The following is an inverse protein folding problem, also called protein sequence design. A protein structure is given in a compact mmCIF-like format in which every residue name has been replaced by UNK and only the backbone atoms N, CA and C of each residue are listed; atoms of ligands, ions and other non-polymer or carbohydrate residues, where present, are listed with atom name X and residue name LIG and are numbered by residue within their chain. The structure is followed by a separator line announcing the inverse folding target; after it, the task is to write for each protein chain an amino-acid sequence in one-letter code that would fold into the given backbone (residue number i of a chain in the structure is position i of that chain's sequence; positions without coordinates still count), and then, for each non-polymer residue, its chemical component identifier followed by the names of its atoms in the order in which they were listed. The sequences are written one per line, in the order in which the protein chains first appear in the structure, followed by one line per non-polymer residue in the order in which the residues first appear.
data_IF_850332713375
#
_entry.id   IF_850332713375
#
_cell.length_a   1.000
_cell.length_b   1.000
_cell.length_c   1.000
_cell.angle_alpha   90.00
_cell.angle_beta   90.00
_cell.angle_gamma   90.00
#
_symmetry.space_group_name_H-M   'P 1'
#
loop_
_entity.id
_entity.type
_entity.pdbx_description
1 polymer ?
#
# COMPACT_ATOMS: atom_id res chain seq x y z
N UNK A 1 4.83 3.16 -10.49
CA UNK A 1 4.31 4.65 -10.88
C UNK A 1 2.93 4.15 -11.65
N UNK A 2 2.04 4.32 -11.35
CA UNK A 2 0.71 4.39 -12.23
C UNK A 2 1.10 4.66 -13.43
N UNK A 3 1.15 3.73 -14.43
CA UNK A 3 0.99 4.48 -16.19
C UNK A 3 0.44 5.55 -16.39
N UNK A 4 1.20 6.63 -17.08
CA UNK A 4 -0.12 7.61 -17.38
C UNK A 4 -0.88 7.24 -18.23
N UNK A 5 -1.19 5.90 -18.99
CA UNK A 5 -2.21 5.17 -19.54
C UNK A 5 -3.05 4.98 -18.44
N UNK A 6 -2.88 4.79 -17.38
CA UNK A 6 -4.29 4.48 -16.16
C UNK A 6 -4.95 6.48 -15.69
N UNK A 7 -3.65 7.04 -15.54
CA UNK A 7 -4.44 8.54 -15.24
C UNK A 7 -5.44 8.97 -16.47
N UNK A 8 -5.23 8.94 -18.20
CA UNK A 8 -5.55 9.10 -19.48
C UNK A 8 -6.95 8.36 -19.12
N UNK A 9 -7.13 7.03 -19.09
CA UNK A 9 -8.11 6.20 -19.13
C UNK A 9 -9.31 6.95 -17.67
N UNK A 10 -8.63 7.40 -16.81
CA UNK A 10 -9.70 7.83 -15.58
C UNK A 10 -9.97 9.02 -16.02
N UNK A 11 -9.24 9.94 -16.62
CA UNK A 11 -9.52 11.34 -17.41
C UNK A 11 -10.87 11.31 -18.21
N UNK A 12 -10.66 10.15 -19.27
CA UNK A 12 -11.50 9.76 -20.03
C UNK A 12 -12.62 9.68 -19.72
N UNK A 13 -12.61 8.58 -18.78
CA UNK A 13 -13.97 8.17 -18.10
C UNK A 13 -14.86 9.12 -17.34
N UNK A 14 -13.83 10.13 -16.63
CA UNK A 14 -14.35 11.35 -15.68
C UNK A 14 -15.47 12.39 -16.86
N UNK A 15 -14.29 12.73 -18.19
CA UNK A 15 -15.21 13.50 -18.60
C UNK A 15 -16.35 13.04 -19.39
N UNK A 16 -16.04 11.84 -19.96
CA UNK A 16 -17.43 11.11 -20.50
C UNK A 16 -18.48 11.12 -19.36
N UNK A 17 -18.28 10.42 -18.49
CA UNK A 17 -19.34 10.49 -17.26
C UNK A 17 -19.84 12.39 -16.78
N UNK A 18 -19.07 13.20 -16.92
CA UNK A 18 -19.48 14.76 -16.72
C UNK A 18 -20.76 15.34 -17.52
N UNK A 19 -20.18 14.65 -19.20
CA UNK A 19 -21.56 14.93 -20.11
C UNK A 19 -22.28 14.26 -20.20
N UNK A 20 -22.27 13.01 -19.79
CA UNK A 20 -23.52 12.59 -18.93
C UNK A 20 -24.76 12.86 -17.99
N UNK A 21 -23.65 13.11 -16.92
CA UNK A 21 -24.66 13.71 -15.57
C UNK A 21 -23.23 14.71 -15.13
N UNK A 22 -23.79 15.77 -15.69
CA UNK A 22 -23.31 17.28 -15.21
C UNK A 22 -23.20 18.02 -13.90
N UNK A 23 -24.63 17.00 -13.28
CA UNK A 23 -25.22 17.47 -11.59
C UNK A 23 -24.20 16.48 -10.70
N UNK A 24 -23.66 15.69 -11.07
CA UNK A 24 -23.18 14.96 -10.72
C UNK A 24 -21.48 15.08 -10.23
N UNK A 25 -21.09 15.65 -9.05
CA UNK A 25 -19.50 16.21 -9.27
C UNK A 25 -18.87 14.90 -8.79
N UNK A 26 -17.33 14.94 -9.85
CA UNK A 26 -16.83 14.03 -9.65
C UNK A 26 -15.22 14.25 -9.09
N UNK A 27 -14.20 13.34 -8.80
CA UNK A 27 -13.22 13.86 -7.74
C UNK A 27 -12.60 12.27 -8.71
N UNK A 28 -11.04 12.83 -8.97
CA UNK A 28 -9.71 11.91 -9.32
C UNK A 28 -8.62 11.72 -7.90
N UNK A 29 -8.80 10.24 -7.68
CA UNK A 29 -7.30 10.86 -6.88
C UNK A 29 -6.07 10.25 -7.29
N UNK A 30 -5.55 10.04 -7.02
CA UNK A 30 -4.01 9.66 -7.57
C UNK A 30 -3.55 9.15 -5.91
N UNK A 31 -3.49 7.81 -5.92
CA UNK A 31 -3.68 7.13 -4.87
C UNK A 31 -1.81 5.88 -5.25
N UNK A 32 -1.12 6.57 -4.03
CA UNK A 32 0.65 6.01 -4.03
C UNK A 32 0.68 4.83 -2.82
N UNK A 33 0.72 3.68 -3.14
CA UNK A 33 0.94 2.75 -2.51
C UNK A 33 2.25 2.40 -1.73
N UNK A 34 2.89 3.88 -1.36
CA UNK A 34 3.99 4.26 -1.06
C UNK A 34 4.41 3.62 0.24
N UNK A 35 3.95 3.21 1.25
CA UNK A 35 3.76 2.25 2.51
C UNK A 35 3.95 0.71 1.66
N UNK A 36 3.85 0.27 0.23
CA UNK A 36 3.95 -1.55 -0.10
C UNK A 36 5.98 -1.42 0.26
N UNK A 37 6.32 -2.94 0.28
CA UNK A 37 7.70 -3.35 0.94
C UNK A 37 8.65 -3.11 -0.64
N UNK A 38 9.60 -2.50 -0.61
CA UNK A 38 10.59 -2.56 -1.66
C UNK A 38 11.17 -3.76 -2.23
N UNK A 39 10.53 -4.64 -2.88
CA UNK A 39 10.17 -5.92 -3.72
C UNK A 39 11.84 -6.29 -4.40
N UNK A 40 12.41 -5.20 -4.90
CA UNK A 40 13.42 -5.88 -5.60
C UNK A 40 14.44 -4.45 -6.02
N UNK A 41 15.89 -4.27 -6.00
CA UNK A 41 16.25 -2.56 -6.66
C UNK A 41 16.62 -2.50 -8.20
N UNK A 42 16.14 -1.56 -8.59
CA UNK A 42 15.97 -1.05 -10.04
C UNK A 42 17.25 -1.20 -10.33
N UNK A 43 17.98 -1.51 -11.62
CA UNK A 43 18.93 -1.71 -11.81
C UNK A 43 19.31 0.00 -12.13
N UNK A 44 18.79 0.91 -12.45
CA UNK A 44 19.00 2.57 -13.19
C UNK A 44 19.10 3.26 -11.64
N UNK A 45 18.81 2.95 -10.49
CA UNK A 45 19.30 3.60 -9.24
C UNK A 45 20.59 3.77 -9.07
N UNK A 46 21.22 4.97 -8.48
CA UNK A 46 22.47 5.39 -7.82
C UNK A 46 22.14 4.47 -6.55
N UNK A 47 22.96 4.48 -5.99
CA UNK A 47 23.39 3.90 -4.37
C UNK A 47 22.72 2.54 -4.32
N UNK A 48 22.44 1.85 -5.09
CA UNK A 48 22.26 0.11 -5.12
C UNK A 48 22.13 -0.41 -3.98
N UNK A 49 23.92 -0.57 -3.35
CA UNK A 49 23.85 -1.06 -2.11
C UNK A 49 22.86 -0.77 -1.20
N UNK A 50 22.68 0.91 -0.74
CA UNK A 50 21.55 1.57 0.27
C UNK A 50 20.43 0.74 -0.22
N UNK A 51 19.92 0.74 -1.33
CA UNK A 51 18.69 -0.16 -2.07
C UNK A 51 18.60 -1.23 -1.29
N UNK A 52 19.40 -1.88 -1.60
CA UNK A 52 19.34 -3.28 -1.39
C UNK A 52 19.51 -3.88 0.05
N UNK A 53 20.26 -3.08 0.93
CA UNK A 53 19.76 -3.34 2.40
C UNK A 53 18.74 -2.71 2.94
N UNK A 54 18.32 -1.88 2.33
CA UNK A 54 16.74 -1.60 2.31
C UNK A 54 15.34 -2.47 2.00
N UNK A 55 15.86 -3.54 1.54
CA UNK A 55 14.67 -4.67 0.95
C UNK A 55 13.59 -4.89 2.16
N UNK A 56 12.55 -5.17 1.57
CA UNK A 56 11.11 -5.57 1.95
C UNK A 56 10.74 -4.07 2.64
N UNK A 57 11.35 -3.12 3.07
CA UNK A 57 10.83 -2.00 3.68
C UNK A 57 10.08 -1.09 3.13
N UNK A 58 8.80 -0.65 3.42
CA UNK A 58 8.42 0.55 3.04
C UNK A 58 8.96 1.56 2.25
N UNK A 59 8.52 1.78 1.32
CA UNK A 59 9.16 2.69 0.48
C UNK A 59 9.45 4.20 0.46
N UNK A 60 8.46 4.71 1.78
CA UNK A 60 8.83 5.65 3.05
C UNK A 60 9.53 5.56 3.79
N UNK A 61 9.75 4.18 4.14
CA UNK A 61 10.93 4.01 4.93
C UNK A 61 12.75 3.23 4.53
N UNK A 62 12.83 3.47 2.79
CA UNK A 62 13.42 3.39 2.16
C UNK A 62 14.64 4.81 2.04
N UNK A 63 15.70 4.71 2.59
CA UNK A 63 16.29 6.25 2.43
C UNK A 63 16.21 6.40 0.57
N UNK A 64 16.25 7.90 0.52
CA UNK A 64 16.10 8.54 -1.48
C UNK A 64 17.55 8.14 -1.89
N UNK A 65 17.85 7.27 -2.58
CA UNK A 65 19.32 7.33 -3.83
C UNK A 65 20.04 8.39 -4.14
N UNK A 66 19.28 9.24 -4.31
CA UNK A 66 19.43 10.31 -4.96
C UNK A 66 19.86 11.44 -3.96
N UNK A 67 19.37 11.15 -2.63
CA UNK A 67 19.90 12.33 -1.54
C UNK A 67 18.94 14.03 -1.76
N UNK A 68 18.09 13.74 -2.49
CA UNK A 68 17.40 14.55 -2.48
C UNK A 68 16.23 15.30 -1.91
N UNK A 69 15.85 13.98 -1.16
CA UNK A 69 14.06 13.69 -0.36
C UNK A 69 13.83 12.93 0.66
N UNK A 70 13.64 12.95 1.75
CA UNK A 70 13.41 12.62 2.99
C UNK A 70 13.35 10.75 2.81
N UNK A 71 12.99 10.25 1.69
CA UNK A 71 12.95 8.84 1.48
C UNK A 71 12.69 8.64 0.07
N UNK A 72 13.24 7.44 -0.62
CA UNK A 72 12.96 6.87 -2.20
C UNK A 72 11.54 7.15 -1.91
N UNK A 73 10.27 6.51 -1.35
CA UNK A 73 9.08 6.90 -1.78
C UNK A 73 8.79 8.67 -1.43
N UNK A 74 9.49 9.22 -1.22
CA UNK A 74 8.60 10.77 -1.18
C UNK A 74 9.52 11.55 -2.41
N UNK A 75 10.69 10.80 -3.01
CA UNK A 75 10.81 10.96 -4.29
C UNK A 75 10.21 10.44 -5.30
N UNK A 76 9.65 9.37 -5.39
CA UNK A 76 9.46 8.91 -6.20
C UNK A 76 7.47 9.74 -6.65
N UNK A 77 6.93 10.03 -4.96
CA UNK A 77 5.51 10.57 -5.00
C UNK A 77 6.41 11.84 -5.73
N UNK A 78 7.19 12.63 -5.66
CA UNK A 78 7.15 14.08 -6.00
C UNK A 78 7.51 13.93 -7.13
N UNK A 79 8.21 12.95 -7.94
CA UNK A 79 8.21 12.48 -9.61
C UNK A 79 7.19 12.61 -10.09
N UNK A 80 6.37 11.58 -9.51
CA UNK A 80 5.12 11.61 -9.80
C UNK A 80 3.98 12.64 -10.02
N UNK A 81 4.07 13.57 -9.40
CA UNK A 81 2.97 14.75 -9.23
C UNK A 81 3.34 15.70 -9.82
N UNK A 82 4.85 15.94 -10.25
CA UNK A 82 5.66 16.98 -10.86
C UNK A 82 5.25 16.65 -12.62
N UNK A 83 5.49 14.63 -12.42
CA UNK A 83 4.53 14.32 -14.25
C UNK A 83 2.89 14.61 -14.35
N UNK A 84 2.02 14.36 -13.21
CA UNK A 84 1.11 15.09 -13.56
C UNK A 84 0.45 16.39 -14.05
N UNK A 85 1.34 16.84 -12.93
CA UNK A 85 1.16 18.65 -13.09
C UNK A 85 1.38 19.23 -14.80
N UNK A 86 2.32 18.75 -14.63
CA UNK A 86 2.68 18.89 -16.00
C UNK A 86 1.80 18.73 -17.68
N UNK A 87 0.70 17.83 -17.29
CA UNK A 87 0.06 17.11 -18.60
C UNK A 87 -1.30 17.97 -17.36
N UNK A 88 -1.11 19.00 -16.55
CA UNK A 88 -2.46 19.41 -16.33
C UNK A 88 -3.34 18.42 -15.73
N UNK A 89 -3.25 17.49 -15.10
CA UNK A 89 -4.44 16.77 -14.37
C UNK A 89 -5.12 17.69 -12.97
N UNK A 90 -6.00 17.36 -12.96
CA UNK A 90 -7.54 17.76 -11.86
C UNK A 90 -7.15 16.63 -11.07
N UNK A 91 -6.34 16.50 -9.79
CA UNK A 91 -6.56 15.20 -9.04
C UNK A 91 -5.96 16.00 -7.61
N UNK A 92 -6.75 14.75 -6.74
CA UNK A 92 -6.27 14.75 -4.93
C UNK A 92 -4.87 13.90 -5.01
N UNK A 93 -3.91 13.96 -4.96
CA UNK A 93 -2.80 13.69 -4.24
C UNK A 93 -3.43 12.00 -3.20
N UNK A 94 -2.90 11.42 -2.70
CA UNK A 94 -2.95 10.56 -1.20
C UNK A 94 -1.80 9.60 -1.17
N UNK A 95 -1.12 9.91 -0.69
CA UNK A 95 0.03 9.08 0.70
C UNK A 95 -0.54 7.85 1.01
N UNK A 96 -0.39 6.47 0.77
CA UNK A 96 -1.45 5.44 1.46
C UNK A 96 -0.69 5.42 3.07
N UNK A 97 0.93 5.81 2.95
CA UNK A 97 1.86 5.58 4.47
C UNK A 97 0.95 6.41 5.38
N UNK A 98 1.08 8.43 4.76
CA UNK A 98 0.35 9.03 5.74
C UNK A 98 -1.39 8.59 6.15
N UNK A 99 -2.30 7.91 5.24
CA UNK A 99 -3.28 7.14 5.41
C UNK A 99 -3.60 6.36 6.63
N UNK A 100 -2.58 5.24 6.66
CA UNK A 100 -2.47 4.54 7.65
C UNK A 100 -1.89 5.26 8.86
N UNK A 101 -0.81 5.96 8.66
CA UNK A 101 -0.26 6.25 9.84
C UNK A 101 -0.67 7.35 10.95
N UNK A 102 -1.88 8.14 9.88
CA UNK A 102 -2.34 9.22 10.37
C UNK A 102 -3.80 8.06 11.50
N UNK A 103 -3.84 7.64 11.30
CA UNK A 103 -5.26 6.71 12.39
C UNK A 103 -6.41 6.91 10.88
N UNK A 104 -6.42 7.08 9.26
CA UNK A 104 -7.44 7.43 8.70
C UNK A 104 -8.26 6.39 8.19
N UNK A 105 -7.65 5.39 8.71
CA UNK A 105 -7.52 4.04 8.23
C UNK A 105 -7.78 2.77 8.92
N UNK A 106 -7.99 3.21 10.44
CA UNK A 106 -8.04 2.14 11.74
C UNK A 106 -9.09 1.67 11.63
N UNK A 107 -10.37 2.69 11.95
CA UNK A 107 -11.71 1.84 11.85
C UNK A 107 -11.89 1.01 10.65
N UNK A 108 -11.79 0.79 9.08
CA UNK A 108 -11.57 0.48 8.82
C UNK A 108 -10.53 -0.89 8.39
N UNK A 109 -9.70 -0.96 9.35
CA UNK A 109 -8.87 -1.63 9.45
C UNK A 109 -9.37 -3.12 10.73
N UNK A 110 -9.80 -2.45 11.67
CA UNK A 110 -11.13 -2.89 12.44
C UNK A 110 -11.99 -4.05 11.69
N UNK A 111 -12.87 -3.24 11.10
CA UNK A 111 -13.65 -3.57 10.19
C UNK A 111 -13.44 -5.04 9.56
N UNK A 112 -12.41 -4.73 8.61
CA UNK A 112 -12.00 -6.01 8.09
C UNK A 112 -11.46 -6.80 8.67
N UNK A 113 -10.54 -6.73 10.74
CA UNK A 113 -10.25 -8.10 11.28
C UNK A 113 -11.49 -8.64 11.88
N UNK A 114 -12.57 -7.55 12.03
CA UNK A 114 -13.88 -8.18 12.41
C UNK A 114 -14.53 -9.80 11.23
N UNK A 115 -14.69 -8.79 9.86
CA UNK A 115 -14.78 -9.67 8.89
C UNK A 115 -13.76 -10.53 8.24
N UNK A 116 -12.28 -11.01 8.95
CA UNK A 116 -11.03 -11.27 8.56
C UNK A 116 -11.87 -13.15 7.57
N UNK A 117 -12.48 -13.90 8.30
CA UNK A 117 -13.27 -15.20 8.07
C UNK A 117 -13.88 -15.21 6.52
N UNK A 118 -14.83 -14.45 6.19
CA UNK A 118 -15.62 -13.98 5.46
C UNK A 118 -14.51 -13.72 4.29
N UNK A 119 -14.09 -12.63 4.30
CA UNK A 119 -12.91 -12.30 3.12
C UNK A 119 -11.71 -13.15 3.03
N UNK A 120 -11.59 -14.19 3.86
CA UNK A 120 -10.58 -15.03 3.37
C UNK A 120 -11.43 -15.94 2.30
N UNK A 121 -12.29 -16.07 3.10
CA UNK A 121 -13.23 -17.40 2.41
C UNK A 121 -13.77 -17.07 1.04
N UNK A 122 -14.11 -15.48 0.45
CA UNK A 122 -14.10 -14.55 -0.46
C UNK A 122 -12.75 -14.74 -1.70
N UNK A 123 -12.13 -14.69 -0.54
CA UNK A 123 -10.61 -14.05 -1.84
C UNK A 123 -10.16 -15.47 -1.62
N UNK A 124 -10.21 -16.53 -1.24
CA UNK A 124 -9.16 -17.65 -1.38
C UNK A 124 -10.05 -19.01 -2.89
N UNK A 125 -10.82 -18.28 -2.82
CA UNK A 125 -11.77 -19.00 -4.11
C UNK A 125 -11.49 -17.99 -5.16
N UNK A 126 -11.01 -17.06 -5.18
CA UNK A 126 -10.42 -16.51 -6.53
C UNK A 126 -9.05 -16.43 -6.45
N UNK A 127 -8.12 -17.27 -5.81
CA UNK A 127 -6.65 -17.33 -5.99
C UNK A 127 -6.23 -18.57 -6.47
N UNK A 128 -5.29 -18.69 -7.16
CA UNK A 128 -4.32 -20.26 -7.68
C UNK A 128 -3.63 -20.64 -6.61
N UNK A 129 -3.75 -21.78 -6.20
CA UNK A 129 -3.21 -22.57 -5.36
C UNK A 129 -2.29 -22.09 -4.10
N UNK A 130 -0.89 -21.92 -4.98
CA UNK A 130 0.29 -21.88 -4.52
C UNK A 130 -0.04 -19.80 -3.79
N UNK A 131 -0.86 -19.29 -4.24
CA UNK A 131 -0.95 -18.04 -3.15
C UNK A 131 -2.28 -18.36 -2.26
N UNK A 132 -3.01 -19.45 -2.15
CA UNK A 132 -3.87 -19.69 -1.20
C UNK A 132 -2.99 -20.24 0.31
N UNK A 133 -1.99 -20.56 0.12
CA UNK A 133 -1.38 -20.77 1.47
C UNK A 133 -1.06 -19.46 2.05
N UNK A 134 -0.39 -18.54 1.53
CA UNK A 134 0.38 -17.43 1.52
C UNK A 134 -0.49 -16.66 2.20
N UNK A 135 -1.82 -16.37 1.51
CA UNK A 135 -2.79 -15.29 1.67
C UNK A 135 -2.73 -14.84 2.86
N UNK A 136 -3.12 -13.39 3.01
CA UNK A 136 -3.85 -12.68 4.23
C UNK A 136 -4.26 -11.30 3.46
N UNK A 137 -5.47 -10.97 4.07
CA UNK A 137 -5.95 -9.18 4.15
C UNK A 137 -4.68 -8.55 4.31
N UNK A 138 -3.95 -8.75 5.78
CA UNK A 138 -3.28 -7.82 6.83
C UNK A 138 -1.54 -8.20 5.88
N UNK A 139 -0.92 -7.48 6.25
CA UNK A 139 0.36 -7.30 5.93
C UNK A 139 1.03 -6.64 7.00
N UNK A 140 1.55 -7.19 7.95
CA UNK A 140 2.31 -6.45 9.40
C UNK A 140 3.11 -5.88 8.62
N UNK A 141 3.57 -4.99 9.50
CA UNK A 141 5.26 -3.85 9.80
C UNK A 141 5.95 -4.70 10.43
N UNK A 142 7.04 -5.23 10.58
CA UNK A 142 8.04 -5.73 11.66
C UNK A 142 8.19 -4.66 12.36
N UNK A 143 8.29 -4.55 13.78
CA UNK A 143 8.95 -3.54 14.48
C UNK A 143 10.42 -3.36 15.27
N UNK A 144 10.98 -4.66 14.32
CA UNK A 144 12.37 -4.65 14.67
C UNK A 144 13.16 -4.16 13.57
N UNK A 145 12.84 -4.63 12.36
CA UNK A 145 13.30 -4.45 11.03
C UNK A 145 12.92 -3.81 9.99
N UNK A 146 11.21 -3.22 10.65
CA UNK A 146 10.42 -2.30 9.67
C UNK A 146 10.16 -2.93 8.03
N UNK A 147 10.38 -4.19 8.12
CA UNK A 147 9.94 -5.05 6.61
C UNK A 147 8.22 -5.02 7.21
N UNK A 148 7.74 -5.48 5.65
CA UNK A 148 6.22 -5.51 5.32
C UNK A 148 7.12 -7.39 5.16
N UNK A 149 5.81 -7.48 6.27
CA UNK A 149 5.86 -9.14 6.04
C UNK A 149 4.77 -9.69 5.02
N UNK A 150 4.73 -10.10 3.48
CA UNK A 150 3.86 -10.75 2.45
C UNK A 150 3.71 -12.02 2.78
N UNK A 151 4.19 -12.93 3.58
CA UNK A 151 4.11 -14.43 3.74
C UNK A 151 3.05 -14.85 4.38
N UNK A 152 1.92 -13.65 4.99
CA UNK A 152 0.55 -13.85 5.11
C UNK A 152 0.75 -13.93 6.85
N UNK A 153 -0.28 -13.70 7.21
CA UNK A 153 -0.30 -13.55 8.90
C UNK A 153 -0.97 -15.26 9.62
N UNK A 154 -0.27 -15.50 11.07
CA UNK A 154 -0.77 -17.00 11.28
C UNK A 154 -2.18 -16.81 11.90
N UNK A 155 -2.43 -15.87 12.72
CA UNK A 155 -3.54 -16.04 13.16
C UNK A 155 -4.37 -14.17 13.65
N UNK A 156 -4.97 -14.19 13.51
CA UNK A 156 -5.95 -12.69 13.95
C UNK A 156 -6.59 -12.70 15.25
N UNK A 157 -6.69 -11.83 16.47
CA UNK A 157 -7.19 -11.18 17.43
C UNK A 157 -8.03 -10.36 17.72
N UNK A 158 -9.43 -10.96 17.44
CA UNK A 158 -10.67 -10.04 17.29
C UNK A 158 -10.93 -8.87 18.24
N UNK A 159 -10.68 -9.49 19.71
CA UNK A 159 -11.07 -8.98 20.81
C UNK A 159 -9.69 -7.41 21.25
N UNK A 160 -8.68 -7.98 20.77
CA UNK A 160 -7.29 -6.99 21.04
C UNK A 160 -7.00 -5.95 19.53
N UNK A 161 -8.01 -6.38 18.32
CA UNK A 161 -7.42 -5.42 17.11
C UNK A 161 -5.98 -5.87 16.48
N UNK A 162 -5.44 -7.07 17.03
CA UNK A 162 -4.44 -7.36 16.78
C UNK A 162 -3.98 -8.71 15.54
N UNK A 163 -2.88 -8.90 14.88
CA UNK A 163 -2.86 -9.72 14.07
C UNK A 163 -1.40 -10.58 14.35
N UNK A 164 -1.20 -12.11 14.60
CA UNK A 164 0.09 -12.44 14.88
C UNK A 164 0.69 -13.09 13.36
N UNK A 165 2.17 -12.85 13.23
CA UNK A 165 3.02 -12.91 12.09
C UNK A 165 4.16 -13.70 12.70
N UNK A 166 5.36 -14.48 11.42
CA UNK A 166 5.95 -14.45 12.13
C UNK A 166 7.19 -13.93 11.31
N UNK A 167 8.25 -13.41 12.09
CA UNK A 167 9.12 -12.53 11.28
C UNK A 167 10.58 -13.28 10.67
N UNK A 168 11.19 -12.45 9.91
CA UNK A 168 12.80 -13.49 8.98
C UNK A 168 13.48 -14.68 9.95
N UNK A 169 13.56 -14.57 10.98
CA UNK A 169 13.95 -15.40 12.03
C UNK A 169 13.00 -16.81 12.33
N UNK A 170 11.93 -16.76 12.50
CA UNK A 170 10.93 -17.68 12.44
C UNK A 170 10.29 -17.23 13.96
N UNK A 171 10.51 -16.40 14.45
CA UNK A 171 9.93 -15.49 16.07
C UNK A 171 8.49 -15.23 15.45
N UNK A 172 7.47 -15.77 16.36
CA UNK A 172 6.15 -15.00 16.30
C UNK A 172 5.97 -13.77 17.11
N UNK A 173 5.28 -13.04 16.42
CA UNK A 173 5.05 -11.69 16.43
C UNK A 173 3.31 -11.12 17.12
N UNK A 174 2.80 -10.22 17.69
CA UNK A 174 2.19 -9.86 17.14
C UNK A 174 2.04 -8.40 17.63
N UNK A 175 1.04 -7.72 16.57
CA UNK A 175 0.97 -6.15 16.42
C UNK A 175 -0.41 -6.09 15.81
N UNK A 176 -0.92 -4.44 16.66
CA UNK A 176 -2.32 -4.02 16.23
C UNK A 176 -2.28 -3.64 14.75
N UNK A 177 -3.23 -4.17 13.97
CA UNK A 177 -3.45 -3.51 12.74
C UNK A 177 -3.35 -2.59 12.47
N UNK A 178 -4.05 -1.45 13.65
CA UNK A 178 -4.07 0.14 13.67
C UNK A 178 -2.90 1.30 13.54
N UNK A 179 -2.57 2.01 13.31
CA UNK A 179 -1.67 2.80 13.75
C UNK A 179 -0.51 2.99 12.51
N UNK A 180 -0.39 2.13 11.80
CA UNK A 180 0.10 1.83 10.62
C UNK A 180 1.23 0.87 11.10
N UNK A 181 1.08 0.33 11.89
CA UNK A 181 1.56 -1.36 12.06
C UNK A 181 1.12 -2.24 11.20
N UNK A 182 0.10 -2.12 10.46
CA UNK A 182 0.05 -3.37 9.16
C UNK A 182 -0.54 -2.26 8.02
N UNK A 183 -0.50 -2.53 6.74
CA UNK A 183 -1.01 -2.48 5.84
C UNK A 183 -2.21 -3.51 5.40
N UNK A 184 -3.10 -3.44 4.21
CA UNK A 184 -4.18 -3.64 3.61
C UNK A 184 -3.44 -4.67 2.20
N UNK A 185 -3.79 -5.60 1.66
CA UNK A 185 -3.92 -5.87 0.02
C UNK A 185 -4.46 -4.89 -1.24
N UNK A 186 -3.70 -4.38 -1.31
CA UNK A 186 -4.02 -3.74 -2.59
C UNK A 186 -6.05 -3.85 -3.23
N UNK A 187 -6.15 -4.83 -3.04
CA UNK A 187 -7.51 -5.06 -3.43
C UNK A 187 -8.75 -4.80 -2.57
N UNK A 188 -8.06 -4.54 -1.28
CA UNK A 188 -8.91 -4.60 -0.20
C UNK A 188 -8.67 -3.13 0.15
N UNK A 189 -7.72 -2.13 0.28
CA UNK A 189 -7.52 -1.14 0.30
C UNK A 189 -8.32 0.17 -0.30
N UNK A 190 -8.03 0.04 -1.87
CA UNK A 190 -9.12 0.54 -2.60
C UNK A 190 -10.07 -0.28 -2.97
N UNK A 191 -11.00 -1.06 -2.51
CA UNK A 191 -12.48 -1.54 -2.74
C UNK A 191 -13.15 -1.05 -1.96
#
# INVERSE_FOLDING_TARGET
IGTFGEVVRTSFVRHAFSLLAPEIPTKMFCVSDDIDGLRKVPDNLPNQDLIKANLGKPLTSVPDPFGTHQSYGHNMNARLRAFLDRFGFDYEFISATDKYKSGAFDSTMLRVLEKYDELMELMLKNLGEERQETYSPFMPIDVESGKVIDKGVKGVNKEKGTVIYVDEFGVEKEVPVTGGNCKLQWKIDFG
#
